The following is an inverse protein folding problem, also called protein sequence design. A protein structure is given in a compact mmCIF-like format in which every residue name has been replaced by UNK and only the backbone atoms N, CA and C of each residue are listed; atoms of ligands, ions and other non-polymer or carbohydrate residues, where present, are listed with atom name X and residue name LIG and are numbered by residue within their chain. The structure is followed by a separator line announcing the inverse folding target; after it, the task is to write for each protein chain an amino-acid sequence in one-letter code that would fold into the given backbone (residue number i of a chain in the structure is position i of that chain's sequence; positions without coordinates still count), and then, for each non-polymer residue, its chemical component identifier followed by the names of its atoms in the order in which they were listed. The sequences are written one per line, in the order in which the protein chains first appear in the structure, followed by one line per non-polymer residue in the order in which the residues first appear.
data_IF_542974317257
#
_entry.id   IF_542974317257
#
_cell.length_a   1.000
_cell.length_b   1.000
_cell.length_c   1.000
_cell.angle_alpha   90.00
_cell.angle_beta   90.00
_cell.angle_gamma   90.00
#
_symmetry.space_group_name_H-M   'P 1'
#
loop_
_entity.id
_entity.type
_entity.pdbx_description
1 polymer ?
#
# COMPACT_ATOMS: atom_id res chain seq x y z
N UNK A 1 -8.17 -10.08 -22.13
CA UNK A 1 -6.71 -10.23 -21.61
C UNK A 1 -6.82 -8.86 -20.48
N UNK A 2 -7.07 -9.13 -19.01
CA UNK A 2 -6.72 -7.43 -18.93
C UNK A 2 -5.19 -7.08 -18.13
N UNK A 3 -4.57 -7.88 -17.74
CA UNK A 3 -3.22 -7.50 -17.57
C UNK A 3 -2.51 -6.93 -18.77
N UNK A 4 -2.27 -7.14 -19.83
CA UNK A 4 -2.02 -6.05 -20.65
C UNK A 4 -2.05 -4.38 -20.48
N UNK A 5 -3.17 -3.84 -19.89
CA UNK A 5 -3.14 -2.45 -19.71
C UNK A 5 -2.43 -2.13 -17.83
N UNK A 6 -2.04 -3.04 -17.46
CA UNK A 6 -1.30 -2.09 -16.26
C UNK A 6 0.46 -2.48 -17.03
N UNK A 7 0.56 -3.29 -17.57
CA UNK A 7 2.12 -3.50 -18.33
C UNK A 7 2.55 -1.77 -18.74
N UNK A 8 1.43 -1.36 -19.31
CA UNK A 8 1.84 0.15 -20.00
C UNK A 8 2.63 1.42 -18.69
N UNK A 9 1.57 0.88 -17.47
CA UNK A 9 1.36 2.22 -16.65
C UNK A 9 3.08 2.62 -15.66
N UNK A 10 3.83 1.61 -15.70
CA UNK A 10 4.89 1.68 -14.98
C UNK A 10 6.02 1.67 -15.87
N UNK A 11 5.99 1.55 -17.09
CA UNK A 11 7.08 2.19 -17.89
C UNK A 11 7.09 3.67 -18.38
N UNK A 12 6.07 4.52 -17.81
CA UNK A 12 6.32 5.65 -18.32
C UNK A 12 6.97 6.74 -16.95
N UNK A 13 7.19 5.78 -15.93
CA UNK A 13 7.45 6.93 -14.55
C UNK A 13 9.07 6.99 -14.38
N UNK A 14 9.38 6.36 -15.39
CA UNK A 14 11.35 6.20 -14.80
C UNK A 14 12.04 6.97 -16.43
N UNK A 15 11.64 7.61 -17.03
CA UNK A 15 12.80 8.49 -17.87
C UNK A 15 12.64 10.03 -17.28
N UNK A 16 13.56 10.01 -16.53
CA UNK A 16 14.18 11.34 -16.84
C UNK A 16 15.63 11.23 -16.35
N UNK A 17 16.63 11.96 -16.96
CA UNK A 17 17.99 11.87 -17.07
C UNK A 17 18.84 11.92 -15.75
N UNK A 18 20.15 11.47 -15.12
CA UNK A 18 20.66 11.73 -14.27
C UNK A 18 21.59 12.45 -14.60
N UNK A 19 21.87 13.74 -13.98
CA UNK A 19 23.13 14.72 -14.15
C UNK A 19 24.47 13.94 -13.47
N UNK A 20 25.45 13.76 -14.33
CA UNK A 20 26.38 13.34 -14.21
C UNK A 20 27.39 14.44 -13.58
N UNK A 21 28.23 13.98 -11.72
CA UNK A 21 29.09 14.30 -11.80
C UNK A 21 29.44 14.08 -9.66
N UNK A 22 30.12 13.27 -9.49
CA UNK A 22 31.56 13.54 -8.46
C UNK A 22 31.73 12.55 -7.95
N UNK A 23 32.87 12.56 -8.23
CA UNK A 23 33.93 11.31 -8.81
C UNK A 23 34.52 10.26 -7.38
N UNK A 24 35.56 9.80 -7.18
CA UNK A 24 35.77 8.17 -6.53
C UNK A 24 36.25 8.79 -5.41
N UNK A 25 36.30 8.83 -4.47
CA UNK A 25 37.23 8.09 -3.08
C UNK A 25 37.39 6.90 -2.34
N UNK A 26 38.49 5.95 -2.68
CA UNK A 26 38.55 4.49 -1.90
C UNK A 26 38.47 4.41 -0.66
N UNK A 27 38.10 3.59 -0.30
CA UNK A 27 38.72 2.56 0.93
C UNK A 27 39.39 3.23 2.19
N UNK A 28 38.77 2.52 3.44
CA UNK A 28 39.89 2.33 4.53
C UNK A 28 38.61 1.75 5.70
N UNK A 29 38.69 0.57 5.79
CA UNK A 29 38.78 -0.13 7.01
C UNK A 29 37.76 -0.23 8.17
N UNK A 30 36.80 -1.14 8.28
CA UNK A 30 36.00 -1.41 8.89
C UNK A 30 36.16 -1.64 10.18
N UNK A 31 35.65 -1.01 11.09
CA UNK A 31 35.40 -1.02 12.64
C UNK A 31 34.03 -0.92 12.86
N UNK A 32 33.36 -1.83 13.93
CA UNK A 32 32.06 -1.53 14.04
C UNK A 32 32.29 -1.22 15.71
N UNK A 33 31.60 0.39 15.66
CA UNK A 33 31.26 0.81 16.34
C UNK A 33 30.00 1.10 16.83
N UNK A 34 29.29 0.76 17.64
CA UNK A 34 27.74 1.01 18.50
C UNK A 34 28.00 2.29 18.68
N UNK A 35 27.50 3.11 17.71
CA UNK A 35 26.93 4.56 18.22
C UNK A 35 26.06 4.75 19.02
N UNK A 36 25.49 4.64 20.30
CA UNK A 36 24.71 5.19 20.95
C UNK A 36 24.52 6.62 20.83
N UNK A 37 23.76 7.19 19.70
CA UNK A 37 23.82 8.26 19.52
C UNK A 37 23.03 9.10 20.92
N UNK A 38 23.17 9.51 21.63
CA UNK A 38 22.84 11.21 22.63
C UNK A 38 23.14 11.76 21.69
N UNK A 39 21.18 11.95 21.44
CA UNK A 39 20.16 13.22 20.75
C UNK A 39 19.22 13.55 22.28
N UNK A 40 19.41 14.24 22.86
CA UNK A 40 18.27 14.53 24.16
C UNK A 40 17.14 14.93 23.18
N UNK A 41 15.74 14.40 24.04
CA UNK A 41 14.38 14.50 24.04
C UNK A 41 13.42 13.27 22.79
N UNK A 42 13.54 11.96 23.67
CA UNK A 42 12.73 11.26 23.22
C UNK A 42 12.19 10.15 24.43
N UNK A 43 11.16 9.98 24.91
CA UNK A 43 10.73 8.98 26.06
C UNK A 43 10.90 7.85 25.17
N UNK A 44 11.25 7.43 26.05
CA UNK A 44 11.90 5.61 25.89
C UNK A 44 10.31 5.23 24.82
N UNK A 45 10.60 4.87 23.78
CA UNK A 45 9.39 4.38 22.96
C UNK A 45 9.52 2.89 23.82
N UNK A 46 7.49 2.45 24.09
CA UNK A 46 7.63 1.18 24.85
C UNK A 46 7.07 0.61 24.04
N UNK A 47 7.68 -0.63 23.58
CA UNK A 47 7.23 -1.41 22.53
C UNK A 47 7.13 -2.68 23.16
N UNK A 48 6.23 -2.39 23.76
CA UNK A 48 4.44 -3.14 24.82
C UNK A 48 4.28 -4.40 23.78
N UNK A 49 3.21 -3.55 22.46
CA UNK A 49 2.69 -4.34 21.25
C UNK A 49 3.40 -4.90 19.70
N UNK A 50 4.44 -4.18 19.89
CA UNK A 50 5.11 -4.29 18.54
C UNK A 50 5.97 -3.70 18.12
N UNK A 51 7.22 -4.24 17.56
CA UNK A 51 8.70 -3.48 16.93
C UNK A 51 8.70 -3.54 15.34
N UNK A 52 9.31 -2.75 14.92
CA UNK A 52 9.84 -3.11 13.28
C UNK A 52 11.14 -2.80 13.41
N UNK A 53 11.99 -3.54 12.42
CA UNK A 53 13.22 -3.40 12.36
C UNK A 53 13.87 -3.24 10.91
N UNK A 54 14.50 -2.91 10.71
CA UNK A 54 15.55 -3.32 8.87
C UNK A 54 16.54 -3.54 8.86
N UNK A 55 16.97 -4.62 8.29
CA UNK A 55 18.26 -5.48 7.73
C UNK A 55 18.70 -4.50 6.40
N UNK A 56 19.83 -4.07 6.62
CA UNK A 56 20.40 -3.79 5.62
C UNK A 56 21.48 -4.46 4.91
N UNK A 57 21.65 -4.97 3.91
CA UNK A 57 22.40 -5.43 2.94
C UNK A 57 22.04 -6.82 2.40
N UNK A 58 23.12 -7.61 2.14
CA UNK A 58 22.69 -8.78 1.84
C UNK A 58 22.36 -9.84 2.69
N UNK A 59 22.17 -11.36 2.29
CA UNK A 59 22.21 -12.36 3.26
C UNK A 59 23.12 -13.13 3.34
N UNK A 60 23.25 -12.69 5.18
CA UNK A 60 24.55 -13.82 6.68
C UNK A 60 23.91 -14.28 6.92
N UNK A 61 23.74 -15.34 7.22
CA UNK A 61 22.51 -16.05 8.30
C UNK A 61 23.11 -15.61 9.74
N UNK A 62 23.85 -16.07 10.10
CA UNK A 62 24.47 -16.26 11.37
C UNK A 62 24.07 -14.34 12.07
N UNK A 63 24.33 -13.70 11.32
CA UNK A 63 24.57 -12.36 11.17
C UNK A 63 22.69 -11.78 11.54
N UNK A 64 21.97 -12.65 10.53
CA UNK A 64 20.44 -12.03 10.38
C UNK A 64 19.98 -12.82 11.84
N UNK A 65 20.32 -14.21 11.92
CA UNK A 65 19.67 -14.67 13.24
C UNK A 65 19.87 -13.91 14.55
N UNK A 66 21.37 -14.03 14.72
CA UNK A 66 21.74 -12.61 16.07
C UNK A 66 20.67 -11.50 16.33
N UNK A 67 20.26 -10.74 15.06
CA UNK A 67 19.41 -9.83 14.69
C UNK A 67 17.84 -9.99 15.10
N UNK A 68 17.60 -10.86 14.45
CA UNK A 68 16.39 -11.15 15.01
C UNK A 68 16.08 -11.25 16.22
N UNK A 69 16.98 -12.30 16.74
CA UNK A 69 16.92 -12.51 18.31
C UNK A 69 16.78 -11.15 19.21
N UNK A 70 17.96 -10.33 18.66
CA UNK A 70 17.73 -9.29 19.06
C UNK A 70 16.41 -8.33 19.02
N UNK A 71 15.94 -8.20 17.56
CA UNK A 71 14.49 -7.72 17.80
C UNK A 71 13.83 -8.30 18.52
N UNK A 72 13.61 -9.45 18.59
CA UNK A 72 12.38 -10.31 19.51
C UNK A 72 12.72 -9.66 20.86
N UNK A 73 13.65 -9.89 21.16
CA UNK A 73 14.47 -9.43 22.73
C UNK A 73 13.84 -8.00 22.97
N UNK A 74 13.81 -6.66 21.99
CA UNK A 74 13.52 -5.62 22.39
C UNK A 74 12.01 -5.82 22.42
N UNK A 75 11.44 -6.38 22.11
CA UNK A 75 9.34 -6.74 21.97
C UNK A 75 9.07 -7.23 23.41
N UNK A 76 8.75 -6.28 24.36
CA UNK A 76 8.47 -6.17 25.50
C UNK A 76 7.37 -7.08 25.95
N UNK A 77 6.64 -7.74 24.77
CA UNK A 77 5.66 -8.98 24.70
C UNK A 77 5.93 -10.10 25.08
N UNK A 78 5.01 -11.03 25.70
CA UNK A 78 5.44 -12.28 26.41
C UNK A 78 5.74 -12.98 25.06
N UNK A 79 4.35 -12.92 23.81
CA UNK A 79 5.03 -13.97 22.45
C UNK A 79 4.88 -12.85 21.67
N UNK A 80 4.70 -13.19 20.21
CA UNK A 80 4.58 -13.08 19.15
C UNK A 80 3.35 -13.37 19.00
N UNK A 81 2.00 -12.70 17.99
CA UNK A 81 1.33 -13.40 17.34
C UNK A 81 1.49 -13.20 15.82
N UNK A 82 1.74 -12.37 14.99
CA UNK A 82 2.02 -12.31 13.85
C UNK A 82 3.21 -11.33 13.26
N UNK A 83 3.99 -11.98 12.45
CA UNK A 83 5.08 -11.18 12.00
C UNK A 83 4.87 -11.10 10.54
N UNK A 84 5.62 -9.40 10.28
CA UNK A 84 5.15 -9.21 8.83
C UNK A 84 6.51 -9.13 8.13
N UNK A 85 6.60 -9.49 7.00
CA UNK A 85 8.50 -9.25 6.10
C UNK A 85 8.08 -8.99 5.45
N UNK A 86 9.11 -7.94 4.40
CA UNK A 86 8.71 -7.35 3.21
C UNK A 86 10.58 -7.11 2.82
N UNK A 87 10.77 -7.81 1.76
CA UNK A 87 12.61 -7.76 1.15
C UNK A 87 12.53 -7.93 0.11
N UNK A 88 13.54 -6.62 -0.81
CA UNK A 88 14.12 -6.53 -1.93
C UNK A 88 14.17 -7.87 -3.17
N UNK A 89 13.98 -7.57 -4.53
CA UNK A 89 15.25 -8.54 -4.95
C UNK A 89 16.10 -9.28 -4.57
N UNK A 90 17.24 -8.33 -4.24
CA UNK A 90 18.64 -8.91 -3.80
C UNK A 90 17.97 -10.53 -2.93
N UNK A 91 17.05 -10.85 -2.34
CA UNK A 91 16.71 -11.65 -1.26
C UNK A 91 16.28 -12.69 -2.12
N UNK A 92 15.51 -12.96 -3.43
CA UNK A 92 15.08 -14.33 -4.01
C UNK A 92 15.71 -15.27 -3.74
N UNK A 93 16.89 -15.02 -4.17
CA UNK A 93 17.62 -16.46 -4.11
C UNK A 93 17.87 -17.34 -2.58
N UNK A 94 17.49 -16.31 -1.26
CA UNK A 94 17.50 -16.62 -0.06
C UNK A 94 16.23 -16.75 0.56
N UNK A 95 15.09 -16.47 -0.27
CA UNK A 95 13.85 -15.85 0.87
C UNK A 95 13.56 -17.21 1.53
N UNK A 96 13.62 -18.48 1.51
CA UNK A 96 13.10 -19.77 1.94
C UNK A 96 14.02 -19.30 3.09
N UNK A 97 15.64 -19.97 2.97
CA UNK A 97 16.10 -19.67 4.27
C UNK A 97 15.86 -18.83 4.92
N UNK A 98 15.67 -17.31 4.82
CA UNK A 98 15.33 -16.37 5.21
C UNK A 98 14.16 -16.35 6.08
N UNK A 99 13.33 -17.01 5.56
CA UNK A 99 11.78 -16.72 6.38
C UNK A 99 11.80 -18.03 7.97
N UNK A 100 12.95 -19.26 7.30
CA UNK A 100 13.44 -19.93 8.10
C UNK A 100 13.82 -19.73 9.30
N UNK A 101 14.50 -18.87 9.38
CA UNK A 101 15.74 -17.89 10.17
C UNK A 101 15.02 -16.95 11.05
N UNK A 102 14.21 -16.31 10.10
CA UNK A 102 12.97 -15.66 10.79
C UNK A 102 12.21 -15.78 11.95
N UNK A 103 11.40 -17.00 11.65
CA UNK A 103 10.32 -17.83 11.98
C UNK A 103 10.87 -18.61 13.71
N UNK A 104 12.27 -18.76 12.95
CA UNK A 104 12.81 -20.09 14.81
C UNK A 104 13.26 -18.80 15.19
N UNK A 105 14.17 -17.66 15.23
CA UNK A 105 15.04 -16.82 15.63
C UNK A 105 14.08 -15.87 16.55
N UNK A 106 13.40 -15.31 15.73
CA UNK A 106 12.12 -14.49 16.71
C UNK A 106 10.50 -14.90 17.05
N UNK A 107 10.50 -16.36 17.11
CA UNK A 107 9.42 -17.31 17.53
C UNK A 107 8.29 -16.74 17.29
N UNK A 108 7.98 -16.56 15.29
CA UNK A 108 7.02 -16.21 14.61
C UNK A 108 6.07 -17.45 14.67
N UNK A 109 4.28 -17.61 14.63
CA UNK A 109 3.91 -18.44 14.46
C UNK A 109 3.01 -18.83 13.07
N UNK A 110 2.85 -17.35 12.86
CA UNK A 110 2.26 -17.12 11.32
C UNK A 110 3.10 -15.86 11.10
N UNK A 111 3.82 -15.72 10.12
CA UNK A 111 4.91 -14.88 9.20
C UNK A 111 4.57 -15.03 7.59
N UNK A 112 4.02 -13.53 7.36
CA UNK A 112 3.53 -13.47 6.14
C UNK A 112 3.89 -11.63 5.29
N UNK A 113 4.24 -11.67 4.25
CA UNK A 113 4.04 -10.44 3.80
C UNK A 113 4.62 -10.72 2.13
N UNK A 114 5.67 -9.97 1.73
CA UNK A 114 6.24 -10.17 0.17
C UNK A 114 7.30 -9.45 -0.21
N UNK A 115 7.51 -9.45 -1.53
CA UNK A 115 8.85 -8.51 -2.17
C UNK A 115 8.56 -7.05 -2.16
N UNK A 116 9.15 -6.44 -1.97
CA UNK A 116 9.43 -4.46 -2.50
C UNK A 116 10.82 -4.11 -2.88
N UNK A 117 10.21 -3.13 -3.86
CA UNK A 117 11.50 -2.03 -4.20
C UNK A 117 12.01 -1.69 -3.09
N UNK A 118 11.18 -1.19 -1.85
CA UNK A 118 11.68 -0.16 -1.16
C UNK A 118 11.01 -0.62 0.01
N UNK A 119 11.31 -0.64 1.45
CA UNK A 119 10.43 -0.97 2.65
C UNK A 119 10.74 0.41 3.48
N UNK A 120 9.51 -0.26 4.48
CA UNK A 120 9.43 0.51 5.76
C UNK A 120 9.38 -0.30 6.87
N UNK A 121 9.86 0.69 8.00
CA UNK A 121 10.42 0.07 9.08
C UNK A 121 10.39 1.25 10.38
N UNK A 122 9.77 1.03 11.62
CA UNK A 122 9.65 2.31 12.17
C UNK A 122 9.21 3.92 11.46
N UNK A 123 9.86 4.63 11.72
CA UNK A 123 9.39 5.64 11.21
C UNK A 123 10.41 6.20 9.67
N UNK A 124 11.05 5.22 9.25
CA UNK A 124 12.27 5.06 7.83
C UNK A 124 11.17 4.54 6.94
N UNK A 125 11.62 5.09 5.98
CA UNK A 125 11.56 4.78 4.73
C UNK A 125 12.90 4.37 4.03
N UNK A 126 13.23 3.48 3.35
CA UNK A 126 14.36 2.47 2.91
C UNK A 126 14.32 2.51 1.60
N UNK A 127 14.45 3.82 0.86
CA UNK A 127 14.29 3.52 -0.59
C UNK A 127 15.25 3.44 -1.48
N UNK A 128 16.05 2.39 -2.52
CA UNK A 128 17.60 2.24 -3.48
C UNK A 128 18.39 1.60 -2.45
N UNK A 129 17.91 0.72 -1.35
CA UNK A 129 19.15 0.05 -0.91
C UNK A 129 18.16 -1.39 -0.62
N UNK A 130 19.16 -2.11 -0.82
CA UNK A 130 19.23 -3.55 -0.04
C UNK A 130 18.63 -4.36 1.21
N UNK A 131 18.31 -5.10 1.53
CA UNK A 131 17.37 -5.86 2.69
C UNK A 131 15.81 -6.05 2.87
N UNK A 132 15.63 -6.34 4.10
CA UNK A 132 14.46 -6.63 4.73
C UNK A 132 14.01 -6.04 5.90
N UNK A 133 12.73 -5.35 5.85
CA UNK A 133 11.99 -5.00 7.31
C UNK A 133 11.49 -6.34 7.96
N UNK A 134 11.04 -6.31 9.03
CA UNK A 134 10.09 -7.41 9.78
C UNK A 134 9.62 -6.64 11.34
N UNK A 135 8.28 -6.76 11.01
CA UNK A 135 6.90 -6.23 12.04
C UNK A 135 6.83 -7.36 13.01
N UNK A 136 7.38 -7.45 14.20
CA UNK A 136 6.62 -8.54 15.29
C UNK A 136 5.37 -8.12 15.93
N UNK A 137 4.47 -8.29 16.03
CA UNK A 137 3.11 -7.82 16.34
C UNK A 137 2.93 -9.10 17.76
N UNK A 138 2.58 -8.50 18.95
CA UNK A 138 1.62 -8.69 19.81
C UNK A 138 0.17 -8.71 19.84
N UNK A 139 -0.81 -9.46 19.41
CA UNK A 139 -1.81 -9.28 19.26
C UNK A 139 -3.03 -9.73 20.52
N UNK A 140 -3.22 -9.20 21.50
CA UNK A 140 -3.94 -10.02 22.73
C UNK A 140 -5.33 -10.44 22.13
N UNK A 141 -5.37 -11.99 22.37
CA UNK A 141 -7.00 -12.23 21.88
C UNK A 141 -6.87 -12.83 20.51
N UNK A 142 -6.19 -12.09 19.23
CA UNK A 142 -6.84 -12.35 18.22
C UNK A 142 -6.70 -13.57 18.04
N UNK A 143 -7.77 -13.94 16.45
CA UNK A 143 -8.22 -15.14 15.78
C UNK A 143 -7.06 -14.62 14.70
N UNK A 144 -5.85 -15.06 14.16
CA UNK A 144 -5.83 -15.11 13.27
C UNK A 144 -5.47 -16.29 11.98
N UNK A 145 -6.11 -16.44 11.09
CA UNK A 145 -6.24 -17.47 9.92
C UNK A 145 -5.26 -16.77 8.62
N UNK A 146 -4.41 -18.14 7.90
CA UNK A 146 -4.13 -16.91 6.92
C UNK A 146 -4.06 -18.07 5.68
N UNK A 147 -4.58 -17.70 4.02
CA UNK A 147 -4.38 -18.70 3.31
C UNK A 147 -3.62 -17.61 2.57
N UNK A 148 -3.17 -18.75 1.27
CA UNK A 148 -2.67 -18.52 -0.26
C UNK A 148 -3.31 -18.58 -1.29
N UNK A 149 -3.47 -18.28 -2.15
CA UNK A 149 -4.64 -18.28 -3.58
C UNK A 149 -3.75 -17.78 -4.93
N UNK A 150 -4.20 -18.16 -5.55
CA UNK A 150 -4.18 -18.40 -7.27
C UNK A 150 -4.79 -18.47 -8.62
N UNK A 151 -4.77 -17.84 -9.08
CA UNK A 151 -5.57 -17.09 -10.53
C UNK A 151 -6.55 -17.87 -10.46
N UNK A 152 -6.12 -19.41 -10.64
CA UNK A 152 -6.87 -20.44 -10.98
C UNK A 152 -8.16 -20.80 -9.47
N UNK A 153 -8.23 -20.34 -8.13
CA UNK A 153 -8.99 -19.95 -7.45
C UNK A 153 -9.90 -18.68 -8.12
N UNK A 154 -9.10 -17.66 -8.66
CA UNK A 154 -10.14 -16.43 -8.83
C UNK A 154 -11.41 -16.45 -10.20
N UNK A 155 -10.68 -17.71 -10.97
CA UNK A 155 -11.28 -17.86 -11.76
C UNK A 155 -12.36 -18.81 -11.99
N UNK A 156 -12.17 -19.90 -11.17
CA UNK A 156 -13.06 -20.31 -10.44
C UNK A 156 -14.58 -20.02 -9.63
N UNK A 157 -14.08 -18.62 -9.00
CA UNK A 157 -14.84 -18.38 -8.06
C UNK A 157 -16.42 -18.04 -8.49
N UNK A 158 -17.53 -18.73 -7.98
CA UNK A 158 -18.61 -19.10 -8.41
C UNK A 158 -19.49 -17.78 -7.63
N UNK A 159 -19.12 -17.17 -6.72
CA UNK A 159 -19.99 -16.28 -5.60
C UNK A 159 -19.13 -16.23 -4.39
N UNK A 160 -20.38 -15.58 -3.68
CA UNK A 160 -19.49 -15.14 -2.20
C UNK A 160 -19.34 -16.61 -1.01
N UNK A 161 -19.78 -17.80 -1.13
CA UNK A 161 -19.14 -18.53 -0.30
C UNK A 161 -17.90 -19.48 -0.63
N UNK A 162 -17.73 -18.88 -1.99
CA UNK A 162 -16.58 -19.57 -2.54
C UNK A 162 -15.26 -19.12 -1.65
N UNK A 163 -15.35 -18.08 -1.26
CA UNK A 163 -13.97 -17.76 -0.85
C UNK A 163 -14.25 -18.02 1.07
N UNK A 164 -15.21 -18.21 1.57
CA UNK A 164 -15.11 -18.29 2.59
C UNK A 164 -14.69 -19.99 2.68
N UNK A 165 -15.27 -20.66 1.59
CA UNK A 165 -15.12 -22.13 2.01
C UNK A 165 -13.19 -22.71 1.57
N UNK A 166 -12.90 -21.61 0.79
CA UNK A 166 -11.47 -21.95 0.76
C UNK A 166 -10.67 -21.72 1.62
N UNK A 167 -10.96 -20.77 2.31
CA UNK A 167 -10.30 -20.33 3.57
C UNK A 167 -10.60 -20.73 4.73
N UNK A 168 -11.56 -21.53 5.10
CA UNK A 168 -12.32 -21.90 5.87
C UNK A 168 -12.42 -21.00 7.28
N UNK A 169 -12.71 -19.59 7.16
CA UNK A 169 -13.29 -18.69 7.81
C UNK A 169 -14.53 -17.77 7.24
N UNK A 170 -15.51 -17.86 8.27
CA UNK A 170 -16.76 -17.29 8.13
C UNK A 170 -16.71 -16.03 8.28
N UNK A 171 -17.31 -14.81 8.02
CA UNK A 171 -17.13 -13.47 8.01
C UNK A 171 -17.70 -12.77 9.07
N UNK A 172 -18.28 -13.78 9.80
CA UNK A 172 -18.14 -13.43 11.27
C UNK A 172 -16.93 -14.20 12.54
N UNK A 173 -16.57 -14.60 11.95
CA UNK A 173 -15.21 -14.92 12.47
C UNK A 173 -14.28 -13.65 12.03
N UNK A 174 -14.15 -13.63 11.48
CA UNK A 174 -13.21 -11.88 10.95
C UNK A 174 -13.41 -10.48 11.12
N UNK A 175 -12.94 -9.41 10.93
CA UNK A 175 -12.81 -8.20 11.24
C UNK A 175 -12.17 -7.15 11.00
N UNK A 176 -11.64 -8.01 9.73
CA UNK A 176 -10.55 -7.35 8.66
C UNK A 176 -9.58 -8.37 8.04
N UNK A 177 -9.21 -8.05 6.58
CA UNK A 177 -8.27 -8.80 6.07
C UNK A 177 -6.98 -7.78 5.33
N UNK A 178 -5.59 -8.56 5.76
CA UNK A 178 -4.42 -7.61 5.11
C UNK A 178 -3.86 -8.48 4.21
N UNK A 179 -3.72 -8.03 3.04
CA UNK A 179 -3.57 -9.00 1.70
C UNK A 179 -2.31 -8.49 0.98
N UNK A 180 -1.91 -9.16 0.75
CA UNK A 180 -0.56 -9.24 -0.36
C UNK A 180 -0.49 -9.81 -1.23
N UNK A 181 -0.49 -9.36 -2.47
CA UNK A 181 -0.96 -9.51 -3.71
C UNK A 181 0.00 -9.59 -5.06
N UNK A 182 0.65 -10.65 -5.93
CA UNK A 182 1.25 -10.67 -7.06
C UNK A 182 0.45 -9.67 -7.81
N UNK A 183 0.87 -8.50 -8.95
CA UNK A 183 0.70 -7.69 -9.52
C UNK A 183 0.63 -8.40 -11.17
N UNK A 184 1.31 -9.62 -11.40
CA UNK A 184 1.76 -9.98 -12.70
C UNK A 184 0.50 -11.32 -12.97
N UNK A 185 0.45 -11.83 -12.24
CA UNK A 185 -0.32 -13.14 -12.41
C UNK A 185 -1.34 -12.98 -11.85
N UNK A 186 -1.96 -12.40 -11.60
CA UNK A 186 -3.23 -12.57 -10.60
C UNK A 186 -4.48 -10.94 -11.02
N UNK A 187 -5.11 -11.29 -11.57
CA UNK A 187 -6.56 -10.16 -11.79
C UNK A 187 -6.69 -10.07 -10.31
N UNK A 188 -6.26 -8.89 -9.87
CA UNK A 188 -6.38 -8.32 -8.35
C UNK A 188 -7.73 -7.56 -8.20
N UNK A 189 -8.30 -7.19 -9.33
CA UNK A 189 -9.59 -6.59 -9.20
C UNK A 189 -10.64 -7.18 -9.74
N UNK A 190 -10.57 -8.33 -10.32
CA UNK A 190 -11.51 -9.50 -10.10
C UNK A 190 -11.02 -10.28 -8.79
N UNK A 191 -10.05 -10.76 -7.77
CA UNK A 191 -9.88 -11.14 -7.05
C UNK A 191 -10.68 -9.67 -5.47
N UNK A 192 -10.38 -8.72 -5.78
CA UNK A 192 -10.78 -7.89 -4.93
C UNK A 192 -12.60 -8.01 -4.60
N UNK A 193 -12.76 -8.49 -5.97
CA UNK A 193 -14.19 -7.85 -5.40
C UNK A 193 -15.04 -8.62 -4.85
N UNK A 194 -14.59 -10.18 -5.95
CA UNK A 194 -14.96 -11.76 -5.33
C UNK A 194 -14.65 -11.47 -3.81
N UNK A 195 -13.52 -11.01 -2.87
CA UNK A 195 -13.14 -11.26 -1.68
C UNK A 195 -14.00 -10.17 -1.10
N UNK A 196 -14.35 -9.25 -1.39
CA UNK A 196 -15.39 -8.13 -0.76
C UNK A 196 -16.44 -8.63 -0.53
N UNK A 197 -17.22 -9.36 -1.50
CA UNK A 197 -18.75 -9.87 -1.75
C UNK A 197 -18.27 -10.89 -0.45
N UNK A 198 -17.67 -12.01 -0.90
CA UNK A 198 -17.85 -13.39 0.49
C UNK A 198 -17.58 -12.34 1.78
N UNK A 199 -16.45 -11.45 2.02
CA UNK A 199 -16.67 -10.61 3.62
C UNK A 199 -17.13 -9.61 3.76
N UNK A 200 -18.11 -8.69 2.87
CA UNK A 200 -18.64 -7.80 3.49
C UNK A 200 -19.49 -7.69 4.58
N UNK A 201 -18.98 -6.61 5.17
CA UNK A 201 -18.65 -5.22 4.85
C UNK A 201 -17.00 -5.26 5.79
N UNK A 202 -16.67 -6.20 5.46
CA UNK A 202 -15.39 -5.79 6.05
C UNK A 202 -13.98 -5.49 5.55
N UNK A 203 -13.14 -4.09 6.29
CA UNK A 203 -12.06 -4.04 5.08
C UNK A 203 -10.99 -4.95 4.69
N UNK A 204 -10.70 -5.05 3.39
CA UNK A 204 -9.88 -5.34 3.10
C UNK A 204 -8.20 -4.19 3.18
N UNK A 205 -7.38 -4.47 3.52
CA UNK A 205 -5.75 -3.64 3.38
C UNK A 205 -5.00 -4.32 2.59
N UNK A 206 -3.97 -4.11 2.55
CA UNK A 206 -2.68 -4.06 1.70
C UNK A 206 -2.42 -3.41 0.51
N UNK A 207 -1.35 -4.41 -0.40
CA UNK A 207 -0.74 -3.86 -1.53
C UNK A 207 -0.37 -4.75 -2.32
N UNK A 208 0.10 -4.69 -3.47
CA UNK A 208 0.46 -5.19 -4.59
C UNK A 208 1.66 -5.33 -4.29
N UNK A 209 2.45 -6.86 -4.27
CA UNK A 209 3.90 -6.78 -4.42
C UNK A 209 4.48 -5.66 -5.47
N UNK A 210 5.63 -5.66 -5.06
CA UNK A 210 6.73 -4.71 -6.18
C UNK A 210 7.84 -5.57 -6.14
N UNK A 211 8.86 -5.55 -7.47
CA UNK A 211 9.97 -6.07 -7.29
C UNK A 211 10.47 -6.31 -8.80
N UNK A 212 11.43 -7.09 -9.43
CA UNK A 212 11.89 -6.89 -10.11
C UNK A 212 10.88 -5.87 -11.56
N UNK A 213 11.17 -5.08 -11.51
CA UNK A 213 9.96 -4.86 -12.97
C UNK A 213 10.35 -5.09 -14.52
N UNK A 214 11.69 -5.28 -14.75
CA UNK A 214 12.35 -5.89 -16.06
C UNK A 214 11.62 -7.17 -15.89
N UNK A 215 12.34 -8.61 -15.19
CA UNK A 215 11.62 -9.58 -15.39
C UNK A 215 10.38 -9.39 -14.64
N UNK A 216 9.37 -9.07 -14.37
CA UNK A 216 8.03 -8.92 -14.08
C UNK A 216 7.97 -10.13 -12.82
N UNK A 217 8.93 -10.27 -11.42
CA UNK A 217 9.29 -10.78 -11.31
C UNK A 217 8.35 -10.40 -9.56
N UNK A 218 7.95 -11.03 -8.65
CA UNK A 218 7.35 -10.73 -7.56
C UNK A 218 7.16 -12.13 -6.68
N UNK A 219 7.40 -12.02 -5.24
CA UNK A 219 6.71 -13.26 -4.22
C UNK A 219 6.31 -12.97 -3.39
N UNK A 220 5.53 -13.66 -2.64
CA UNK A 220 4.78 -13.20 -1.66
C UNK A 220 4.68 -14.84 -0.94
N UNK A 221 4.68 -14.79 0.61
CA UNK A 221 5.21 -15.31 1.25
C UNK A 221 4.05 -15.57 2.77
N UNK A 222 3.97 -17.09 2.69
CA UNK A 222 3.36 -17.19 4.47
C UNK A 222 4.33 -18.81 4.75
N UNK A 223 4.09 -18.27 5.95
CA UNK A 223 5.00 -18.97 7.14
C UNK A 223 6.38 -19.60 6.48
N UNK A 224 6.82 -20.34 6.14
CA UNK A 224 8.18 -20.67 5.54
C UNK A 224 8.08 -20.89 4.39
N UNK A 225 7.00 -20.73 3.36
CA UNK A 225 6.56 -20.99 1.79
C UNK A 225 7.01 -19.69 1.41
N UNK A 226 7.72 -20.50 0.12
CA UNK A 226 7.62 -18.52 -0.83
C UNK A 226 7.29 -18.83 -2.28
N UNK A 227 5.96 -18.10 -2.95
CA UNK A 227 5.03 -18.48 -4.08
C UNK A 227 5.50 -17.24 -4.84
N UNK A 228 5.98 -17.40 -6.29
CA UNK A 228 6.21 -16.55 -7.14
C UNK A 228 5.24 -15.81 -7.82
N UNK A 229 3.67 -16.53 -7.59
CA UNK A 229 2.43 -15.89 -8.24
C UNK A 229 1.48 -16.35 -7.08
N UNK A 230 0.45 -15.65 -7.44
CA UNK A 230 -0.81 -15.33 -6.38
C UNK A 230 -0.87 -14.57 -5.59
N UNK A 231 -1.28 -14.67 -4.31
CA UNK A 231 -1.65 -13.67 -3.30
C UNK A 231 -1.37 -14.34 -1.46
N UNK A 232 -1.29 -13.93 -0.39
CA UNK A 232 -1.40 -13.99 0.80
C UNK A 232 -2.30 -13.21 1.53
N UNK A 233 -3.65 -13.74 1.76
CA UNK A 233 -4.49 -12.85 2.98
C UNK A 233 -4.60 -13.67 4.47
N UNK A 234 -4.58 -12.80 5.25
CA UNK A 234 -4.40 -12.99 6.52
C UNK A 234 -5.71 -12.11 7.25
N UNK A 235 -6.42 -13.12 7.83
CA UNK A 235 -7.68 -12.65 8.52
C UNK A 235 -7.48 -12.45 10.13
N UNK A 236 -7.63 -11.20 10.57
CA UNK A 236 -7.55 -10.08 12.05
C UNK A 236 -9.21 -10.42 12.46
N UNK A 237 -9.50 -11.58 13.42
CA UNK A 237 -10.71 -11.45 14.20
C UNK A 237 -10.23 -11.63 15.98
N UNK A 238 -11.63 -11.97 16.41
CA UNK A 238 -11.36 -12.09 17.88
C UNK A 238 -11.50 -10.91 18.69
N UNK A 239 -10.71 -10.48 19.53
CA UNK A 239 -10.32 -9.21 20.18
C UNK A 239 -9.47 -8.20 19.07
N UNK A 240 -8.98 -8.35 18.47
CA UNK A 240 -8.66 -7.63 17.35
C UNK A 240 -9.51 -7.32 16.42
N UNK A 241 -9.31 -6.13 15.78
CA UNK A 241 -9.81 -5.63 14.09
C UNK A 241 -9.05 -5.28 13.28
N UNK A 242 -8.59 -5.04 12.35
CA UNK A 242 -8.19 -3.99 11.32
C UNK A 242 -9.18 -2.66 11.55
N UNK A 243 -8.32 -1.68 11.61
CA UNK A 243 -9.17 0.14 11.20
C UNK A 243 -7.75 0.33 10.81
N UNK A 244 -7.86 1.68 10.12
CA UNK A 244 -7.15 1.91 9.30
C UNK A 244 -7.51 3.35 8.27
N UNK A 245 -6.80 4.13 7.16
CA UNK A 245 -7.14 4.77 6.29
C UNK A 245 -6.40 4.57 4.86
N UNK A 246 -7.29 5.16 3.76
CA UNK A 246 -6.82 4.95 2.41
C UNK A 246 -6.23 6.44 2.05
N UNK A 247 -5.65 7.15 1.82
CA UNK A 247 -4.77 8.53 1.57
C UNK A 247 -4.45 8.41 0.31
N UNK A 248 -5.18 9.09 -1.01
CA UNK A 248 -5.47 9.48 -2.37
C UNK A 248 -4.08 10.30 -2.77
N UNK A 249 -4.08 11.00 -1.68
CA UNK A 249 -2.75 12.33 -1.59
C UNK A 249 -3.40 13.00 -3.04
N UNK A 250 -4.72 13.36 -3.36
CA UNK A 250 -5.31 14.44 -4.67
C UNK A 250 -6.24 15.31 -4.02
N UNK A 251 -6.40 16.64 -5.04
CA UNK A 251 -7.19 17.67 -4.37
C UNK A 251 -8.11 17.69 -5.82
N UNK A 252 -9.63 17.64 -5.61
CA UNK A 252 -10.38 18.16 -6.28
C UNK A 252 -9.96 19.43 -7.49
N UNK A 253 -10.27 19.14 -8.62
CA UNK A 253 -9.71 20.63 -9.51
C UNK A 253 -11.19 20.26 -10.42
N UNK A 254 -11.77 21.57 -10.91
CA UNK A 254 -12.53 22.00 -11.81
C UNK A 254 -14.22 21.64 -10.87
N UNK A 255 -15.13 21.62 -11.66
CA UNK A 255 -16.59 20.70 -11.41
C UNK A 255 -16.75 19.57 -11.68
N UNK A 256 -17.72 19.18 -10.57
CA UNK A 256 -18.44 18.04 -10.51
C UNK A 256 -19.59 17.71 -12.06
N UNK A 257 -18.94 16.50 -12.67
CA UNK A 257 -19.91 16.25 -13.70
C UNK A 257 -20.18 14.76 -14.06
N UNK A 258 -21.35 14.93 -15.29
CA UNK A 258 -21.89 13.36 -15.12
C UNK A 258 -21.45 12.96 -16.54
N UNK A 259 -20.66 11.57 -16.33
CA UNK A 259 -20.50 11.09 -17.74
C UNK A 259 -21.93 10.44 -18.92
N UNK A 260 -21.72 11.28 -19.86
CA UNK A 260 -23.20 11.42 -20.65
C UNK A 260 -22.86 10.17 -21.83
N UNK A 261 -21.58 9.58 -21.92
CA UNK A 261 -21.06 8.87 -22.90
C UNK A 261 -19.97 8.42 -22.91
N UNK A 262 -20.02 6.91 -22.57
CA UNK A 262 -18.68 5.78 -22.02
C UNK A 262 -18.72 4.46 -22.89
N UNK A 263 -17.60 4.06 -23.54
CA UNK A 263 -17.27 2.79 -24.02
C UNK A 263 -15.96 2.03 -23.44
N UNK A 264 -16.40 0.87 -22.38
CA UNK A 264 -15.51 0.36 -21.33
C UNK A 264 -14.11 1.08 -20.90
N UNK A 265 -13.23 1.75 -21.41
CA UNK A 265 -12.43 2.77 -20.12
C UNK A 265 -12.42 4.45 -21.36
N UNK A 266 -13.13 3.90 -22.43
CA UNK A 266 -13.11 5.49 -23.08
C UNK A 266 -14.54 6.29 -22.53
N UNK A 267 -14.10 7.43 -22.38
CA UNK A 267 -15.02 8.32 -22.01
C UNK A 267 -15.15 9.67 -22.73
N UNK A 268 -16.43 9.56 -23.80
CA UNK A 268 -16.51 10.33 -25.01
C UNK A 268 -16.96 11.91 -24.59
N UNK A 269 -17.71 11.75 -23.78
CA UNK A 269 -18.52 12.53 -23.09
C UNK A 269 -19.13 13.36 -21.75
N UNK A 270 -18.72 13.87 -21.26
CA UNK A 270 -18.92 14.33 -19.93
C UNK A 270 -19.92 15.84 -20.01
N UNK A 271 -21.15 15.53 -19.47
CA UNK A 271 -22.11 16.80 -19.41
C UNK A 271 -22.48 17.21 -20.84
N UNK A 272 -22.90 15.99 -21.93
CA UNK A 272 -23.21 16.18 -22.94
C UNK A 272 -21.98 16.94 -23.76
N UNK A 273 -20.47 17.41 -23.45
CA UNK A 273 -20.07 17.54 -24.37
C UNK A 273 -18.32 16.29 -24.62
N UNK A 274 -17.77 17.01 -25.57
CA UNK A 274 -16.10 15.93 -25.70
C UNK A 274 -15.39 15.56 -24.01
N UNK A 275 -15.11 14.95 -24.04
CA UNK A 275 -14.40 14.48 -22.69
C UNK A 275 -13.26 15.11 -22.58
N UNK A 276 -12.17 15.24 -23.70
CA UNK A 276 -11.07 16.11 -23.91
C UNK A 276 -11.20 17.62 -23.90
N UNK A 277 -12.36 18.39 -24.21
CA UNK A 277 -12.71 19.85 -23.95
C UNK A 277 -13.07 20.09 -22.72
N UNK A 278 -13.42 19.37 -22.14
CA UNK A 278 -14.05 19.70 -20.53
C UNK A 278 -12.82 19.42 -19.50
N UNK A 279 -11.70 18.33 -20.10
CA UNK A 279 -10.33 18.74 -19.70
C UNK A 279 -9.72 19.73 -19.90
N UNK A 280 -9.65 19.96 -21.18
CA UNK A 280 -8.33 21.38 -21.34
C UNK A 280 -9.42 22.42 -20.87
N UNK A 281 -10.50 22.77 -20.37
CA UNK A 281 -11.21 23.74 -19.85
C UNK A 281 -10.70 24.04 -18.34
N UNK A 282 -10.97 22.77 -17.99
CA UNK A 282 -10.30 22.95 -16.27
C UNK A 282 -8.78 22.88 -16.05
N UNK A 283 -8.34 22.27 -17.28
CA UNK A 283 -6.69 22.51 -17.14
C UNK A 283 -5.98 23.97 -17.24
N UNK A 284 -6.98 24.65 -17.78
CA UNK A 284 -6.53 25.78 -18.67
C UNK A 284 -7.29 27.23 -17.41
N UNK A 285 -8.28 26.79 -16.69
CA UNK A 285 -9.08 27.70 -15.51
C UNK A 285 -7.91 27.28 -14.31
N UNK A 286 -6.70 26.14 -14.05
CA UNK A 286 -5.91 26.47 -12.99
C UNK A 286 -5.01 27.29 -13.60
N UNK A 287 -4.36 28.14 -11.76
CA UNK A 287 -3.71 29.01 -11.76
C UNK A 287 -2.03 29.02 -12.43
N UNK A 288 -1.61 29.95 -12.65
CA UNK A 288 -0.41 29.64 -13.53
C UNK A 288 0.78 28.63 -12.80
N UNK A 289 0.89 28.64 -11.94
CA UNK A 289 1.78 27.91 -11.02
C UNK A 289 1.53 26.27 -10.73
N UNK A 290 -0.06 26.00 -10.92
CA UNK A 290 -0.17 24.83 -10.79
C UNK A 290 -0.48 24.17 -12.25
N UNK A 291 -0.47 25.10 -13.18
CA UNK A 291 -0.40 24.53 -14.91
C UNK A 291 1.11 23.40 -15.03
N UNK A 292 2.28 23.88 -14.46
CA UNK A 292 3.32 23.35 -14.51
C UNK A 292 3.30 22.45 -14.10
N UNK A 293 2.92 22.42 -13.01
CA UNK A 293 3.22 21.06 -11.78
C UNK A 293 1.81 19.93 -12.49
N UNK A 294 0.68 20.29 -13.17
CA UNK A 294 -0.34 19.56 -13.51
C UNK A 294 -0.34 18.84 -15.02
N UNK A 295 0.81 18.91 -15.59
CA UNK A 295 0.99 18.53 -16.88
C UNK A 295 0.80 17.10 -17.11
N UNK A 296 1.71 16.32 -15.96
CA UNK A 296 1.65 15.01 -15.76
C UNK A 296 0.84 14.34 -14.29
N UNK A 297 -0.02 15.16 -13.71
CA UNK A 297 0.03 14.91 -12.20
C UNK A 297 -1.75 15.26 -12.53
N UNK A 298 -2.50 15.45 -13.25
CA UNK A 298 -3.83 15.35 -13.66
C UNK A 298 -4.84 13.74 -14.24
N UNK A 299 -5.58 13.49 -12.69
CA UNK A 299 -6.23 12.33 -13.09
C UNK A 299 -7.83 12.37 -12.83
N UNK A 300 -8.64 11.08 -13.10
CA UNK A 300 -9.84 11.29 -12.72
C UNK A 300 -10.70 10.70 -11.70
N UNK A 301 -11.20 11.19 -10.92
CA UNK A 301 -11.73 10.73 -9.80
C UNK A 301 -13.24 10.59 -9.73
N UNK A 302 -13.49 8.79 -9.56
CA UNK A 302 -15.25 8.52 -10.30
C UNK A 302 -15.95 8.88 -8.52
N UNK A 303 -17.01 9.06 -8.50
CA UNK A 303 -17.56 9.38 -7.25
C UNK A 303 -18.05 7.07 -6.98
N UNK A 304 -17.67 7.53 -5.73
CA UNK A 304 -17.84 5.92 -5.16
C UNK A 304 -19.75 5.65 -4.43
N UNK A 305 -20.08 6.61 -4.08
CA UNK A 305 -21.56 6.86 -3.47
C UNK A 305 -21.74 7.99 -4.15
N UNK A 306 -23.08 7.81 -5.03
CA UNK A 306 -23.65 8.94 -5.66
C UNK A 306 -25.24 9.24 -4.86
N UNK A 307 -25.40 8.87 -3.94
CA UNK A 307 -26.11 9.13 -3.08
C UNK A 307 -25.88 10.40 -2.05
N UNK A 308 -24.67 10.89 -1.97
CA UNK A 308 -24.28 12.10 -1.36
C UNK A 308 -24.62 13.41 -1.78
N UNK A 309 -25.09 14.35 -1.28
CA UNK A 309 -25.73 15.61 -1.65
C UNK A 309 -24.29 16.34 -2.72
N UNK A 310 -23.05 16.39 -1.63
CA UNK A 310 -21.88 16.88 -1.61
C UNK A 310 -20.93 15.64 -1.89
N UNK A 311 -20.34 15.97 -2.61
CA UNK A 311 -18.33 15.46 -2.69
C UNK A 311 -17.22 15.75 -2.29
N UNK A 312 -16.56 15.33 -1.54
CA UNK A 312 -15.73 16.36 -1.07
C UNK A 312 -14.46 15.01 -1.47
N UNK A 313 -12.89 15.77 -1.00
CA UNK A 313 -11.64 14.68 -0.50
C UNK A 313 -12.06 13.50 -0.31
N UNK A 314 -11.65 12.16 -0.93
CA UNK A 314 -12.03 11.23 -0.02
C UNK A 314 -13.10 9.98 -1.02
N UNK A 315 -13.76 10.94 -1.40
CA UNK A 315 -15.19 10.06 -1.59
C UNK A 315 -14.98 9.52 -3.78
N UNK A 316 -14.09 9.70 -4.05
CA UNK A 316 -13.63 9.52 -5.06
C UNK A 316 -12.75 7.94 -5.30
N UNK A 317 -12.94 7.62 -6.25
CA UNK A 317 -11.74 6.05 -6.64
C UNK A 317 -10.70 7.25 -7.85
N UNK A 318 -9.45 7.92 -7.07
CA UNK A 318 -8.75 7.97 -8.66
C UNK A 318 -8.10 7.32 -9.04
N UNK A 319 -8.38 7.86 -10.38
CA UNK A 319 -7.60 6.89 -11.80
C UNK A 319 -6.96 7.87 -12.63
N UNK A 320 -6.00 7.40 -13.41
CA UNK A 320 -5.00 7.83 -14.07
C UNK A 320 -5.77 8.05 -15.49
N UNK A 321 -5.30 9.02 -16.26
CA UNK A 321 -5.69 9.31 -17.46
C UNK A 321 -4.49 8.21 -18.34
N UNK A 322 -5.16 7.75 -19.04
CA UNK A 322 -3.94 6.46 -20.21
C UNK A 322 -3.77 7.49 -21.28
N UNK A 323 -4.87 8.55 -21.47
CA UNK A 323 -4.48 9.10 -23.23
C UNK A 323 -5.53 10.13 -22.91
N UNK A 324 -5.56 11.11 -23.49
CA UNK A 324 -6.67 12.15 -24.50
C UNK A 324 -6.24 12.01 -26.17
N UNK A 325 -7.55 12.19 -26.60
CA UNK A 325 -7.52 12.34 -28.17
C UNK A 325 -8.25 13.59 -28.55
N UNK A 326 -7.39 14.67 -29.04
CA UNK A 326 -7.67 15.75 -29.54
C UNK A 326 -8.82 15.58 -30.75
N UNK A 327 -8.72 14.90 -31.28
CA UNK A 327 -9.50 13.95 -32.36
C UNK A 327 -11.01 13.77 -32.68
N UNK A 328 -10.95 12.73 -31.60
CA UNK A 328 -12.17 11.78 -31.44
C UNK A 328 -13.08 12.64 -29.95
N UNK A 329 -12.20 13.83 -29.34
CA UNK A 329 -12.79 14.09 -28.03
C UNK A 329 -12.59 13.34 -26.92
N UNK A 330 -11.98 12.34 -26.63
CA UNK A 330 -12.13 11.27 -25.56
C UNK A 330 -11.06 11.01 -25.08
N UNK A 331 -11.63 10.13 -23.63
CA UNK A 331 -10.26 10.08 -22.67
C UNK A 331 -10.36 8.68 -22.44
N UNK A 332 -9.41 8.13 -22.14
CA UNK A 332 -9.01 6.97 -22.46
C UNK A 332 -8.48 6.57 -20.71
N UNK A 333 -9.17 6.13 -19.49
CA UNK A 333 -8.89 6.08 -18.12
C UNK A 333 -8.50 4.82 -17.38
N UNK A 334 -7.78 4.20 -17.00
CA UNK A 334 -7.70 3.42 -15.79
C UNK A 334 -8.90 2.46 -15.18
N UNK A 335 -9.64 2.67 -15.31
CA UNK A 335 -11.35 2.09 -14.95
C UNK A 335 -12.14 1.75 -16.27
N UNK A 336 -13.33 1.21 -15.80
CA UNK A 336 -14.75 0.80 -16.56
C UNK A 336 -15.65 1.62 -15.87
N UNK A 337 -15.44 2.96 -16.50
CA UNK A 337 -16.71 3.98 -15.75
C UNK A 337 -17.86 3.58 -16.29
N UNK A 338 -19.22 4.07 -15.88
CA UNK A 338 -20.30 3.72 -15.74
C UNK A 338 -21.05 5.02 -16.41
N UNK A 339 -22.16 4.87 -17.47
CA UNK A 339 -22.81 5.57 -17.76
C UNK A 339 -23.97 6.76 -16.79
N UNK A 340 -24.03 8.23 -16.81
CA UNK A 340 -24.56 8.55 -15.92
C UNK A 340 -23.59 8.59 -14.23
N UNK A 341 -22.40 8.11 -14.46
CA UNK A 341 -21.77 8.39 -13.00
C UNK A 341 -21.03 9.70 -13.00
N UNK A 342 -20.91 9.97 -11.82
CA UNK A 342 -20.50 11.38 -11.52
C UNK A 342 -18.77 11.09 -11.69
N UNK A 343 -18.43 11.91 -11.92
CA UNK A 343 -16.75 12.32 -11.77
C UNK A 343 -16.17 13.66 -11.72
N UNK A 344 -15.07 14.10 -11.37
CA UNK A 344 -14.34 14.89 -11.38
C UNK A 344 -12.82 15.09 -11.77
N UNK A 345 -11.93 16.13 -12.24
CA UNK A 345 -10.49 15.93 -12.61
C UNK A 345 -10.05 16.08 -10.60
N UNK A 346 -8.77 15.34 -11.07
CA UNK A 346 -8.28 15.63 -9.22
C UNK A 346 -6.75 16.02 -9.85
N UNK A 347 -5.90 16.25 -9.08
CA UNK A 347 -4.61 17.00 -9.34
C UNK A 347 -3.77 16.37 -8.15
N UNK A 348 -2.75 15.86 -8.11
CA UNK A 348 -1.67 15.21 -7.04
C UNK A 348 -0.23 16.24 -7.42
N UNK A 349 -0.09 16.54 -5.92
CA UNK A 349 1.12 17.17 -5.26
C UNK A 349 1.59 16.57 -4.32
N UNK A 350 2.48 17.10 -3.42
CA UNK A 350 2.92 16.34 -2.42
C UNK A 350 2.55 17.16 -1.62
N UNK A 351 2.19 18.25 -1.42
CA UNK A 351 1.31 19.34 -0.81
C UNK A 351 -0.16 18.65 -0.51
N UNK A 352 -0.59 18.21 -2.09
CA UNK A 352 -2.02 17.52 -1.20
C UNK A 352 -2.24 16.28 -1.08
N UNK A 353 -1.27 15.37 -0.81
CA UNK A 353 -0.88 13.90 -0.37
C UNK A 353 -0.49 14.07 1.09
N UNK A 354 0.35 15.19 1.53
CA UNK A 354 0.58 15.43 3.15
C UNK A 354 -0.28 15.69 3.58
N UNK A 355 -1.29 17.09 2.81
CA UNK A 355 -2.47 17.45 3.37
C UNK A 355 -3.65 16.27 4.03
N UNK A 356 -4.10 15.49 2.53
CA UNK A 356 -4.76 14.50 2.80
C UNK A 356 -4.06 13.33 4.04
N UNK A 357 -2.73 13.06 3.72
CA UNK A 357 -2.56 11.83 4.93
C UNK A 357 -2.50 12.21 6.73
N UNK A 358 -2.80 13.76 6.91
CA UNK A 358 -2.91 14.33 7.92
C UNK A 358 -4.04 14.44 8.32
N UNK A 359 -4.84 14.68 7.97
CA UNK A 359 -6.36 14.79 8.14
C UNK A 359 -6.56 13.68 8.50
N UNK A 360 -6.48 12.83 7.37
CA UNK A 360 -6.75 11.12 7.87
C UNK A 360 -6.03 10.81 8.88
N UNK A 361 -5.17 10.92 9.71
CA UNK A 361 -4.21 10.40 10.68
C UNK A 361 -4.85 11.21 11.88
N UNK A 362 -5.20 12.14 11.60
CA UNK A 362 -5.57 12.85 12.95
C UNK A 362 -7.36 12.69 13.19
N UNK A 363 -8.40 12.27 12.02
CA UNK A 363 -9.79 11.44 12.46
C UNK A 363 -9.13 9.75 13.05
N UNK A 364 -8.79 9.27 12.18
CA UNK A 364 -7.87 7.99 12.91
C UNK A 364 -7.78 8.22 14.06
N UNK A 365 -6.95 9.16 14.30
CA UNK A 365 -6.47 9.45 15.77
C UNK A 365 -7.61 9.41 17.13
N UNK A 366 -8.24 10.64 16.29
CA UNK A 366 -9.81 11.05 17.39
C UNK A 366 -11.02 9.75 17.61
N UNK A 367 -11.21 8.73 15.97
CA UNK A 367 -11.63 8.03 16.33
C UNK A 367 -11.83 6.56 16.88
N UNK A 368 -10.02 6.23 17.01
CA UNK A 368 -9.19 5.15 17.83
C UNK A 368 -8.99 5.75 19.49
N UNK A 369 -9.02 7.03 19.65
CA UNK A 369 -9.52 7.68 20.61
C UNK A 369 -9.46 6.52 22.19
N UNK A 370 -8.59 6.47 22.97
CA UNK A 370 -8.92 5.40 24.19
C UNK A 370 -8.74 4.07 24.01
N UNK A 371 -8.53 3.57 22.62
CA UNK A 371 -8.73 1.88 22.19
C UNK A 371 -6.83 2.01 21.89
N UNK A 372 -5.89 0.92 22.50
CA UNK A 372 -5.23 0.40 22.09
C UNK A 372 -4.81 0.22 20.66
N UNK A 373 -3.66 0.82 20.16
CA UNK A 373 -3.26 0.57 18.49
C UNK A 373 -2.06 -0.58 19.78
N UNK A 374 -1.72 -1.79 18.84
CA UNK A 374 -1.02 -3.18 19.12
C UNK A 374 -0.21 -2.78 17.44
N UNK A 375 0.05 -1.86 16.87
CA UNK A 375 1.10 -2.07 15.47
C UNK A 375 0.17 -1.54 14.12
N UNK A 376 0.94 -1.63 12.98
CA UNK A 376 0.29 -1.54 11.79
C UNK A 376 1.29 -1.76 10.96
N UNK A 377 0.98 -1.87 9.34
CA UNK A 377 1.49 -2.37 7.97
C UNK A 377 1.10 -0.73 7.26
N UNK A 378 2.40 -0.02 6.36
CA UNK A 378 1.85 0.47 5.73
C UNK A 378 2.16 0.41 4.20
N UNK A 379 1.06 0.34 3.35
CA UNK A 379 1.45 -0.03 2.01
C UNK A 379 1.44 1.36 1.26
N UNK A 380 2.66 1.97 0.85
CA UNK A 380 2.79 3.33 -0.02
C UNK A 380 3.06 3.10 -1.12
N UNK A 381 2.41 3.80 -2.39
CA UNK A 381 2.65 3.60 -3.79
C UNK A 381 4.52 3.53 -3.66
N UNK A 382 4.99 2.84 -5.09
CA UNK A 382 6.46 3.40 -5.37
C UNK A 382 6.17 4.86 -6.44
N UNK A 383 5.43 5.45 -6.60
CA UNK A 383 5.39 6.46 -6.57
C UNK A 383 5.25 7.89 -5.37
N UNK A 384 5.18 7.09 -4.61
CA UNK A 384 5.35 8.52 -2.99
C UNK A 384 6.80 8.23 -2.66
N UNK A 385 7.07 8.48 -1.71
CA UNK A 385 8.63 8.44 -0.85
C UNK A 385 9.51 9.66 -1.65
N UNK A 386 10.43 9.79 -1.30
CA UNK A 386 11.53 10.80 -1.73
C UNK A 386 11.07 11.48 -3.60
N UNK A 387 10.97 10.31 -4.33
CA UNK A 387 10.34 10.65 -5.30
C UNK A 387 9.14 12.12 -5.54
N UNK A 388 8.25 11.82 -4.35
CA UNK A 388 7.46 12.83 -4.51
C UNK A 388 7.99 14.18 -3.18
N UNK A 389 8.10 13.73 -2.34
CA UNK A 389 8.18 14.99 -1.18
C UNK A 389 9.10 15.29 -1.38
N UNK A 390 10.30 14.80 -2.07
CA UNK A 390 11.61 15.34 -2.06
C UNK A 390 13.08 15.66 -1.15
N UNK A 391 12.03 14.32 0.01
CA UNK A 391 12.81 14.34 1.33
C UNK A 391 12.58 12.54 1.77
N UNK A 392 13.04 11.65 2.43
CA UNK A 392 12.99 10.47 3.22
C UNK A 392 11.73 10.83 4.11
N UNK A 393 11.52 9.53 4.28
CA UNK A 393 10.78 9.12 5.56
C UNK A 393 9.31 9.97 5.69
N UNK A 394 8.63 10.58 4.89
CA UNK A 394 7.80 11.25 5.19
C UNK A 394 6.16 10.45 5.41
N UNK A 395 5.78 9.77 4.59
CA UNK A 395 4.74 8.93 5.62
C UNK A 395 4.46 8.30 6.37
N UNK A 396 6.01 7.20 6.79
CA UNK A 396 6.12 6.81 7.73
C UNK A 396 6.58 7.97 9.10
N UNK A 397 7.16 8.50 9.08
CA UNK A 397 7.53 9.66 10.02
C UNK A 397 6.04 10.23 10.84
N UNK A 398 5.32 10.70 9.38
CA UNK A 398 3.34 11.36 9.40
C UNK A 398 2.85 10.03 10.92
N UNK A 399 2.56 8.86 10.59
CA UNK A 399 1.90 7.64 10.85
C UNK A 399 2.70 7.77 12.59
N UNK A 400 4.08 7.81 12.42
CA UNK A 400 4.44 7.62 14.01
C UNK A 400 4.07 9.27 14.79
N UNK A 401 4.41 10.55 14.49
CA UNK A 401 4.04 11.42 15.02
C UNK A 401 2.71 11.93 15.61
N UNK A 402 1.56 11.15 14.80
CA UNK A 402 0.27 11.18 15.12
C UNK A 402 -0.46 9.92 15.96
N UNK A 403 -0.16 9.20 15.48
CA UNK A 403 -0.83 7.74 16.49
C UNK A 403 0.03 7.44 17.38
N UNK A 404 1.94 8.18 17.43
CA UNK A 404 2.91 7.41 18.77
C UNK A 404 3.60 6.57 17.81
N UNK A 405 4.51 6.10 19.09
CA UNK A 405 5.59 5.21 18.58
C UNK A 405 4.83 3.93 18.66
N UNK A 406 4.58 3.28 17.69
CA UNK A 406 4.69 1.78 17.35
C UNK A 406 4.96 0.88 16.18
N UNK A 407 5.01 -0.11 16.03
CA UNK A 407 5.95 -0.88 15.51
C UNK A 407 4.94 -0.88 14.13
N UNK A 408 5.71 -0.47 12.97
CA UNK A 408 5.54 -0.01 11.56
C UNK A 408 6.22 -0.80 10.63
N UNK A 409 5.52 -2.18 10.08
CA UNK A 409 6.58 -2.40 9.14
C UNK A 409 5.71 -1.91 7.68
N UNK A 410 6.63 -2.22 6.38
CA UNK A 410 5.77 -1.81 5.62
C UNK A 410 6.03 -1.80 4.06
N UNK A 411 5.78 -1.62 3.35
CA UNK A 411 6.62 -1.31 1.92
C UNK A 411 5.83 -0.52 0.88
N UNK A 412 6.41 -0.17 -0.28
CA UNK A 412 6.25 0.38 -1.51
C UNK A 412 5.46 -0.73 -2.69
N UNK A 413 4.75 -0.26 -2.69
CA UNK A 413 3.81 -1.37 -3.92
C UNK A 413 3.20 -0.93 -4.98
N UNK A 414 3.38 -1.64 -5.98
CA UNK A 414 2.43 -1.72 -7.13
C UNK A 414 1.26 -1.06 -7.25
N UNK A 415 0.62 -1.29 -6.12
CA UNK A 415 -1.26 -1.03 -5.93
C UNK A 415 -1.14 -1.42 -4.24
N UNK A 416 -1.95 0.01 -4.04
CA UNK A 416 -2.30 -0.29 -2.58
C UNK A 416 -3.80 -0.86 -2.52
N UNK A 417 -4.47 -1.73 -1.78
CA UNK A 417 -5.59 -2.10 -1.53
C UNK A 417 -6.02 -1.32 -0.16
N UNK A 418 -7.16 -0.71 -0.20
CA UNK A 418 -7.70 -0.08 0.69
C UNK A 418 -9.34 0.17 0.79
N UNK A 419 -9.94 0.38 1.67
CA UNK A 419 -11.44 1.11 1.80
C UNK A 419 -11.77 2.30 1.36
N UNK A 420 -12.79 2.70 0.17
CA UNK A 420 -13.35 4.07 0.48
C UNK A 420 -14.87 3.26 0.59
N UNK A 421 -15.20 4.53 1.96
CA UNK A 421 -16.42 4.21 2.77
C UNK A 421 -16.61 2.68 2.85
N UNK A 422 -17.29 1.86 2.81
CA UNK A 422 -17.73 0.43 3.24
C UNK A 422 -16.93 -0.52 2.10
N UNK A 423 -16.27 -0.18 0.96
CA UNK A 423 -16.03 -0.66 -0.41
C UNK A 423 -14.79 -1.08 -0.85
N UNK A 424 -14.16 -1.48 -0.69
CA UNK A 424 -12.73 -2.12 -0.89
C UNK A 424 -12.45 -1.75 -2.54
N UNK A 425 -11.24 -1.20 -2.79
CA UNK A 425 -10.89 -0.70 -4.07
C UNK A 425 -9.37 -1.27 -4.33
N UNK A 426 -9.03 -1.00 -5.14
CA UNK A 426 -7.71 -1.37 -5.65
C UNK A 426 -7.13 0.07 -5.81
N UNK A 427 -5.84 0.83 -5.67
CA UNK A 427 -5.85 2.29 -5.17
C UNK A 427 -4.66 2.52 -6.62
N UNK A 428 -4.03 3.48 -6.74
CA UNK A 428 -3.04 4.05 -7.27
C UNK A 428 -2.47 5.30 -6.56
N UNK A 429 -1.18 5.70 -6.38
CA UNK A 429 -0.35 6.36 -5.95
C UNK A 429 -1.12 7.07 -4.56
N UNK A 430 -1.55 6.34 -3.64
CA UNK A 430 -2.09 5.78 -2.45
C UNK A 430 -1.13 5.59 -0.82
N UNK A 431 -1.41 6.05 0.00
CA UNK A 431 -1.10 4.98 1.22
C UNK A 431 -2.29 4.33 1.78
N UNK A 432 -1.77 3.14 1.92
CA UNK A 432 -2.66 2.52 2.59
C UNK A 432 -2.31 1.76 3.99
N UNK A 433 -2.99 2.69 4.93
CA UNK A 433 -2.65 2.22 6.48
C UNK A 433 -3.44 0.98 6.91
N UNK A 434 -3.03 -0.23 7.36
CA UNK A 434 -4.00 -0.79 7.88
C UNK A 434 -3.21 -1.33 9.70
N UNK A 435 -3.98 -0.43 10.66
CA UNK A 435 -3.68 -0.60 12.11
C UNK A 435 -4.36 -2.14 13.21
N UNK A 436 -3.81 -2.58 13.54
CA UNK A 436 -3.77 -3.93 15.01
C UNK A 436 -4.73 -3.02 15.64
N UNK A 437 -6.12 -3.21 15.97
CA UNK A 437 -7.02 -2.09 17.03
C UNK A 437 -7.53 -3.51 17.81
N UNK A 438 -7.44 -2.79 18.93
CA UNK A 438 -8.92 -3.70 19.98
C UNK A 438 -10.10 -3.60 19.46
N UNK A 439 -10.53 -5.21 19.73
CA UNK A 439 -12.22 -4.95 18.52
C UNK A 439 -13.19 -4.22 19.48
#
# INVERSE_FOLDING_TARGET
MPGALYQKFAANAFTQPICPGVGAMQAAGARFFYFLAKSGYGCPVVNEYSIAGHWPGGFEERAIEQWALDLRRQLRAPSVSLGLVFMTPRFFPYAQQLLDVLRVQARIPLLAGCSSQSLIAGASEIEEQAGFALGLYHLPGAKLEAAHFTQAQVDACTGPAYWRAQTGVESSQSRGWLAFVDPFHIDSETWLRTWSESYAPLPVMGGLASGDFQEQSTQVYLNGDVFEEGGVAISVGGEVKLAGLTSQGCTPIGETWTLTKVERNLIHEIGNRPAYKVLMETFNALPGKDKTDAGQNIFIGLVVNEYLEDFHRGDFLIRNLLGADPRSGSLAVGALPRLGQTVQFQQRSAVAATADLNELLERTKQRLAGSPIYGGCLCSCNGRGQGLFGHPDHDAKMVQEHLGPLGLAGFFCNGEIGPIGDKNFLHGFTASLALFVKA
#
